data_IF_925428185017
#
_entry.id   IF_925428185017
#
_cell.length_a   1.000
_cell.length_b   1.000
_cell.length_c   1.000
_cell.angle_alpha   90.00
_cell.angle_beta   90.00
_cell.angle_gamma   90.00
#
_symmetry.space_group_name_H-M   'P 1'
#
loop_
_entity.id
_entity.type
_entity.pdbx_description
1 polymer ?
#
# COMPACT_ATOMS: atom_id res chain seq x y z
N UNK A 1 -21.94 8.68 56.44
CA UNK A 1 -23.49 8.47 57.17
C UNK A 1 -24.15 9.30 56.34
N UNK A 2 -24.60 7.83 55.46
CA UNK A 2 -25.49 7.07 55.17
C UNK A 2 -25.17 6.09 54.03
N UNK A 3 -25.43 5.13 54.30
CA UNK A 3 -25.33 3.95 53.19
C UNK A 3 -26.65 3.62 52.44
N UNK A 4 -26.39 3.15 51.16
CA UNK A 4 -27.76 2.67 50.25
C UNK A 4 -26.64 1.78 49.09
N UNK A 5 -25.80 0.38 49.19
CA UNK A 5 -26.83 -0.79 49.08
C UNK A 5 -27.78 -0.77 47.53
N UNK A 6 -26.94 -2.46 47.02
CA UNK A 6 -27.15 -2.84 46.09
C UNK A 6 -28.71 -2.64 45.61
N UNK A 7 -28.99 -2.28 44.38
CA UNK A 7 -29.87 -3.17 43.30
C UNK A 7 -30.38 -2.64 42.06
N UNK A 8 -30.19 -3.39 40.57
CA UNK A 8 -30.98 -3.05 39.54
C UNK A 8 -30.66 -1.71 38.42
N UNK A 9 -30.08 -2.33 37.44
CA UNK A 9 -29.92 -1.14 36.49
C UNK A 9 -31.66 -0.54 35.78
N UNK A 10 -31.36 0.29 35.29
CA UNK A 10 -32.25 1.00 34.42
C UNK A 10 -31.81 1.32 33.32
N UNK A 11 -32.52 0.83 31.89
CA UNK A 11 -32.69 0.36 30.29
C UNK A 11 -32.11 2.13 30.15
N UNK A 12 -31.25 2.52 29.32
CA UNK A 12 -31.62 3.74 28.67
C UNK A 12 -31.85 3.09 26.87
N UNK A 13 -33.12 3.86 26.33
CA UNK A 13 -33.28 3.44 25.47
C UNK A 13 -33.23 4.59 24.28
N UNK A 14 -32.07 4.45 23.22
CA UNK A 14 -32.36 5.14 22.26
C UNK A 14 -33.24 4.82 21.16
N UNK A 15 -33.96 5.51 21.17
CA UNK A 15 -35.49 5.58 19.84
C UNK A 15 -34.37 6.10 18.66
N UNK A 16 -34.24 5.51 17.66
CA UNK A 16 -33.71 5.78 16.32
C UNK A 16 -35.29 6.22 15.95
N UNK A 17 -35.76 7.42 15.10
CA UNK A 17 -36.54 7.83 14.40
C UNK A 17 -36.54 6.92 12.39
N UNK A 18 -36.22 5.61 12.05
CA UNK A 18 -35.97 4.80 11.41
C UNK A 18 -36.47 3.64 11.80
N UNK A 19 -37.44 3.19 10.53
CA UNK A 19 -38.00 1.44 10.72
C UNK A 19 -36.78 0.35 10.17
N UNK A 20 -36.22 0.11 11.49
CA UNK A 20 -35.27 -1.35 11.27
C UNK A 20 -36.03 -2.56 10.75
N UNK A 21 -35.06 -2.66 9.43
CA UNK A 21 -35.68 -4.30 9.35
C UNK A 21 -35.54 -5.42 9.89
N UNK A 22 -36.28 -6.24 9.43
CA UNK A 22 -36.72 -7.74 10.54
C UNK A 22 -35.41 -8.47 10.61
N UNK A 23 -34.07 -7.90 10.05
CA UNK A 23 -32.92 -8.49 10.07
C UNK A 23 -31.88 -8.27 11.44
N UNK A 24 -32.41 -7.23 11.78
CA UNK A 24 -32.23 -6.45 13.01
C UNK A 24 -32.44 -6.77 14.41
N UNK A 25 -33.42 -7.92 14.31
CA UNK A 25 -34.06 -8.06 15.22
C UNK A 25 -34.06 -9.63 15.95
N UNK A 26 -33.14 -10.13 14.84
CA UNK A 26 -32.73 -11.46 15.19
C UNK A 26 -30.75 -11.29 15.72
N UNK A 27 -30.47 -10.41 16.05
CA UNK A 27 -29.33 -10.05 16.16
C UNK A 27 -29.05 -9.76 17.75
N UNK A 28 -30.31 -9.75 18.16
CA UNK A 28 -29.92 -8.94 19.59
C UNK A 28 -30.40 -10.28 21.10
N UNK A 29 -30.76 -11.46 20.34
CA UNK A 29 -30.87 -12.38 21.29
C UNK A 29 -29.93 -13.53 21.51
N UNK A 30 -28.84 -13.39 21.57
CA UNK A 30 -27.48 -14.43 21.56
C UNK A 30 -25.75 -13.58 22.27
N UNK A 31 -26.46 -12.91 23.56
CA UNK A 31 -25.15 -12.57 24.05
C UNK A 31 -24.79 -13.99 25.34
N UNK A 32 -24.01 -14.86 25.28
CA UNK A 32 -24.03 -15.21 26.18
C UNK A 32 -22.56 -15.10 26.84
N UNK A 33 -22.30 -14.52 28.14
CA UNK A 33 -21.44 -14.74 28.84
C UNK A 33 -20.99 -15.99 29.67
N UNK A 34 -19.57 -15.66 28.99
CA UNK A 34 -19.04 -17.26 30.09
C UNK A 34 -17.85 -16.51 31.29
N UNK A 35 -17.86 -16.67 32.43
CA UNK A 35 -17.55 -16.50 33.80
C UNK A 35 -16.50 -17.77 33.98
N UNK A 36 -15.49 -17.55 34.36
CA UNK A 36 -14.70 -18.73 34.71
C UNK A 36 -13.66 -17.42 36.09
N UNK A 37 -13.54 -18.53 36.62
CA UNK A 37 -12.85 -18.09 38.32
C UNK A 37 -11.26 -18.54 38.10
N UNK A 38 -10.23 -17.85 38.30
CA UNK A 38 -9.37 -17.73 38.66
C UNK A 38 -8.79 -17.96 40.33
N UNK A 39 -7.95 -18.32 40.68
CA UNK A 39 -7.65 -18.63 41.69
C UNK A 39 -6.30 -17.50 42.82
N UNK A 40 -6.11 -17.10 43.93
CA UNK A 40 -5.29 -16.50 44.88
C UNK A 40 -4.11 -17.36 44.56
N UNK A 41 -2.95 -16.32 44.46
CA UNK A 41 -1.19 -16.48 44.97
C UNK A 41 -0.81 -15.61 45.52
N UNK A 42 0.60 -15.41 46.00
CA UNK A 42 1.04 -14.32 46.87
C UNK A 42 2.13 -13.26 46.08
N UNK A 43 2.57 -12.78 46.32
CA UNK A 43 3.49 -11.53 46.45
C UNK A 43 5.03 -12.25 46.48
N UNK A 44 6.17 -12.08 45.78
CA UNK A 44 7.03 -11.93 46.24
C UNK A 44 7.76 -11.16 44.95
N UNK A 45 8.76 -9.97 44.90
CA UNK A 45 9.65 -9.10 44.33
C UNK A 45 10.35 -10.03 43.42
N UNK A 46 10.29 -9.31 42.43
CA UNK A 46 11.86 -8.48 41.75
C UNK A 46 12.27 -9.13 40.12
N UNK A 47 12.85 -7.89 39.56
CA UNK A 47 13.02 -8.25 38.36
C UNK A 47 12.25 -7.12 36.93
N UNK A 48 12.89 -6.54 36.31
CA UNK A 48 12.20 -5.21 35.77
C UNK A 48 12.03 -5.84 33.85
N UNK A 49 10.92 -5.05 33.52
CA UNK A 49 11.18 -5.35 31.82
C UNK A 49 9.95 -6.85 31.35
N UNK A 50 8.58 -6.48 31.74
CA UNK A 50 7.91 -7.26 30.80
C UNK A 50 7.35 -6.21 29.83
N UNK A 51 7.54 -7.03 28.78
CA UNK A 51 6.88 -7.20 27.26
C UNK A 51 5.29 -7.06 27.13
N UNK A 52 4.73 -5.77 27.13
CA UNK A 52 3.32 -5.56 27.20
C UNK A 52 3.32 -6.22 25.75
N UNK A 53 2.87 -7.20 25.03
CA UNK A 53 2.40 -7.53 23.73
C UNK A 53 1.53 -6.76 23.33
N UNK A 54 1.20 -6.44 22.41
CA UNK A 54 0.42 -5.41 21.02
C UNK A 54 -1.02 -5.99 21.81
N UNK A 55 -2.02 -5.22 21.74
CA UNK A 55 -3.58 -5.90 22.30
C UNK A 55 -4.13 -6.04 20.63
N UNK A 56 -4.99 -7.66 20.75
CA UNK A 56 -4.93 -8.43 19.80
C UNK A 56 -6.05 -7.70 19.30
N UNK A 57 -6.43 -7.61 18.13
CA UNK A 57 -7.89 -7.10 17.39
C UNK A 57 -8.39 -8.56 16.71
N UNK A 58 -9.81 -8.74 17.02
CA UNK A 58 -10.38 -9.77 16.23
C UNK A 58 -11.73 -8.88 15.64
N UNK A 59 -11.76 -9.31 14.53
CA UNK A 59 -12.74 -9.01 13.34
C UNK A 59 -13.75 -10.37 13.02
N UNK A 60 -14.78 -9.95 13.64
CA UNK A 60 -15.33 -11.87 12.95
C UNK A 60 -16.25 -11.22 11.96
N UNK A 61 -15.85 -12.06 10.19
CA UNK A 61 -16.73 -11.98 9.41
C UNK A 61 -17.04 -13.23 9.28
N UNK A 62 -18.57 -13.41 8.93
CA UNK A 62 -19.20 -14.74 8.45
C UNK A 62 -18.76 -15.37 7.25
N UNK A 63 -18.77 -16.66 7.16
CA UNK A 63 -18.19 -17.27 5.91
C UNK A 63 -17.24 -17.28 5.39
N UNK A 64 -16.10 -16.70 5.73
CA UNK A 64 -14.51 -16.97 6.02
C UNK A 64 -13.90 -17.71 6.62
N UNK A 65 -13.55 -18.87 6.60
CA UNK A 65 -12.86 -19.50 7.44
C UNK A 65 -11.43 -18.74 7.87
N UNK A 66 -11.60 -18.34 9.07
CA UNK A 66 -10.54 -17.61 9.48
C UNK A 66 -9.21 -17.47 9.00
N UNK A 67 -8.59 -16.46 8.12
CA UNK A 67 -7.64 -15.83 7.79
C UNK A 67 -7.60 -14.58 8.60
N UNK A 68 -7.42 -15.16 9.81
CA UNK A 68 -6.90 -14.34 11.00
C UNK A 68 -5.33 -13.91 10.41
N UNK A 69 -5.39 -12.61 10.04
CA UNK A 69 -3.63 -11.98 10.18
C UNK A 69 -3.45 -11.75 10.99
N UNK A 70 -2.90 -12.68 12.06
CA UNK A 70 -2.08 -12.36 13.29
C UNK A 70 -1.02 -11.46 13.20
N UNK A 71 -0.44 -10.51 12.88
CA UNK A 71 0.66 -10.13 12.80
C UNK A 71 1.37 -10.12 13.61
N UNK A 72 2.82 -10.95 13.51
CA UNK A 72 3.87 -11.04 14.67
C UNK A 72 4.32 -9.60 14.24
N UNK A 73 4.50 -8.89 15.58
CA UNK A 73 5.65 -7.83 15.23
C UNK A 73 6.60 -8.02 16.29
N UNK A 74 8.23 -8.55 15.72
CA UNK A 74 9.09 -8.28 16.48
C UNK A 74 10.16 -7.38 16.99
N UNK A 75 10.53 -7.20 18.12
CA UNK A 75 11.34 -5.97 18.13
C UNK A 75 12.75 -6.08 17.33
N UNK A 76 13.25 -5.22 16.53
CA UNK A 76 14.29 -5.96 15.27
C UNK A 76 15.54 -4.55 16.17
N UNK A 77 16.35 -4.70 16.57
CA UNK A 77 17.75 -3.40 16.40
C UNK A 77 18.73 -3.85 15.48
N UNK A 78 18.88 -3.09 14.63
CA UNK A 78 19.95 -3.33 13.24
C UNK A 78 20.95 -2.06 13.76
N UNK A 79 22.49 -2.68 13.23
CA UNK A 79 23.32 -1.78 13.78
C UNK A 79 24.09 -0.69 12.59
N UNK A 80 23.51 -1.05 11.45
CA UNK A 80 23.89 0.13 9.84
C UNK A 80 22.96 0.36 9.52
N UNK A 81 21.88 -0.52 9.35
CA UNK A 81 20.90 -0.11 8.24
C UNK A 81 19.46 -0.75 8.34
N UNK A 82 18.15 -1.21 7.76
CA UNK A 82 17.35 -2.06 8.24
C UNK A 82 16.82 -1.78 6.67
N UNK A 83 15.93 -2.32 6.29
CA UNK A 83 14.85 -2.80 4.97
C UNK A 83 13.87 -3.52 5.68
N UNK A 84 12.35 -3.02 5.58
CA UNK A 84 11.07 -3.81 5.51
C UNK A 84 10.26 -3.88 4.44
N UNK A 85 10.17 -5.04 4.19
CA UNK A 85 8.91 -4.79 2.85
C UNK A 85 8.08 -5.87 3.47
N UNK A 86 6.83 -5.92 2.83
CA UNK A 86 5.95 -6.46 3.08
C UNK A 86 6.11 -8.53 2.61
N UNK A 87 7.24 -8.63 2.29
CA UNK A 87 8.10 -10.01 2.73
C UNK A 87 9.32 -10.17 3.20
N UNK A 88 9.59 -11.14 4.02
CA UNK A 88 11.31 -11.30 4.74
C UNK A 88 12.29 -11.66 3.29
N UNK A 89 11.77 -12.34 1.98
CA UNK A 89 12.97 -12.18 1.08
C UNK A 89 12.97 -11.44 0.27
N UNK A 90 12.24 -9.98 0.37
CA UNK A 90 12.17 -8.45 -0.26
C UNK A 90 12.98 -8.16 0.52
N UNK A 91 12.90 -8.16 1.83
CA UNK A 91 13.73 -7.65 2.99
C UNK A 91 15.02 -8.25 2.58
N UNK A 92 15.38 -9.12 2.84
CA UNK A 92 16.66 -10.07 2.64
C UNK A 92 17.42 -9.82 1.48
N UNK A 93 16.58 -9.39 0.30
CA UNK A 93 17.09 -8.78 -0.93
C UNK A 93 17.43 -7.15 -0.75
N UNK A 94 16.79 -6.59 -0.09
CA UNK A 94 17.30 -5.02 0.01
C UNK A 94 18.27 -4.91 1.32
N UNK A 95 18.61 -5.52 2.02
CA UNK A 95 19.75 -6.11 3.04
C UNK A 95 21.22 -6.49 2.53
N UNK A 96 20.56 -7.37 1.29
CA UNK A 96 21.73 -7.63 0.61
C UNK A 96 22.21 -6.87 -0.14
N UNK A 97 21.74 -6.34 -1.27
CA UNK A 97 22.10 -5.09 -1.96
C UNK A 97 22.78 -3.74 -0.56
N UNK A 98 22.25 -3.42 0.35
CA UNK A 98 23.26 -2.49 1.17
C UNK A 98 24.35 -3.27 1.77
N UNK A 99 24.63 -4.29 2.29
CA UNK A 99 25.93 -5.29 2.59
C UNK A 99 26.86 -5.09 0.71
N UNK A 100 26.31 -5.09 0.06
CA UNK A 100 27.10 -4.88 -1.35
C UNK A 100 27.98 -3.45 -1.86
N UNK A 101 27.27 -2.83 -0.52
CA UNK A 101 27.48 -1.45 -0.55
C UNK A 101 26.45 -0.20 -1.61
N UNK A 102 25.40 -0.87 -2.20
CA UNK A 102 24.73 0.00 -2.42
C UNK A 102 23.60 1.17 -1.69
N UNK A 103 23.27 2.14 -2.51
CA UNK A 103 22.24 3.03 -1.41
C UNK A 103 21.19 2.67 -0.57
N UNK A 104 20.51 3.06 -0.35
CA UNK A 104 18.98 3.04 0.32
C UNK A 104 17.80 3.00 -0.86
N UNK A 105 18.72 3.61 -2.03
CA UNK A 105 17.82 3.84 -3.66
C UNK A 105 18.03 2.22 -3.85
N UNK A 106 19.09 1.74 -3.97
CA UNK A 106 19.63 0.41 -5.26
C UNK A 106 18.72 -0.24 -3.85
N UNK A 107 18.87 -0.62 -3.21
CA UNK A 107 18.52 -1.77 -2.01
C UNK A 107 16.80 -1.73 -2.19
N UNK A 108 15.73 -0.41 -2.54
CA UNK A 108 14.66 -0.40 -2.40
C UNK A 108 14.10 -0.96 -4.10
N UNK A 109 14.68 -0.31 -4.96
CA UNK A 109 14.94 -1.12 -6.38
C UNK A 109 14.54 -2.21 -6.61
N UNK A 110 15.99 -3.40 -5.85
CA UNK A 110 15.79 -4.61 -5.81
C UNK A 110 14.57 -4.76 -5.01
N UNK A 111 14.49 -4.60 -3.78
CA UNK A 111 13.18 -4.70 -2.91
C UNK A 111 12.00 -4.93 -3.99
N UNK A 112 11.45 -3.65 -4.43
CA UNK A 112 10.19 -3.35 -5.39
C UNK A 112 10.04 -4.32 -6.63
N UNK A 113 10.76 -4.72 -7.20
CA UNK A 113 11.23 -5.52 -8.24
C UNK A 113 10.85 -7.52 -7.77
N UNK A 114 11.47 -7.60 -6.69
CA UNK A 114 11.06 -9.06 -6.11
C UNK A 114 9.75 -8.71 -5.70
N UNK A 115 8.93 -7.57 -4.98
CA UNK A 115 7.52 -7.80 -4.53
C UNK A 115 6.89 -7.69 -6.13
N UNK A 116 7.26 -6.71 -7.10
CA UNK A 116 6.68 -6.99 -7.91
C UNK A 116 6.56 -8.56 -9.02
N UNK A 117 7.26 -9.37 -8.29
CA UNK A 117 7.39 -11.07 -9.05
C UNK A 117 6.31 -11.43 -8.03
N UNK A 118 6.41 -11.75 -6.47
CA UNK A 118 6.09 -12.64 -5.57
C UNK A 118 4.43 -12.02 -5.40
N UNK A 119 4.17 -10.35 -5.08
CA UNK A 119 3.13 -10.08 -4.72
C UNK A 119 2.66 -8.93 -5.68
N UNK A 120 2.76 -9.85 -6.87
CA UNK A 120 2.31 -9.26 -8.33
C UNK A 120 1.22 -8.89 -8.53
N UNK A 121 0.22 -9.34 -7.96
CA UNK A 121 -1.29 -8.36 -7.07
C UNK A 121 -1.39 -7.19 -6.51
N UNK A 122 -0.40 -6.93 -6.13
CA UNK A 122 -0.41 -5.17 -5.43
C UNK A 122 0.47 -4.60 -6.15
N UNK A 123 1.82 -4.91 -6.85
CA UNK A 123 2.41 -4.06 -7.83
C UNK A 123 3.41 -5.11 -8.98
N UNK A 124 3.97 -3.90 -9.78
CA UNK A 124 4.88 -4.53 -10.53
C UNK A 124 5.46 -3.64 -11.72
N UNK A 125 6.41 -3.79 -12.65
CA UNK A 125 6.66 -3.16 -13.70
C UNK A 125 5.51 -2.75 -14.55
N UNK A 126 4.25 -2.84 -14.59
CA UNK A 126 3.09 -2.66 -15.49
C UNK A 126 2.58 -1.37 -14.87
N UNK A 127 2.82 -1.03 -13.47
CA UNK A 127 2.04 0.05 -12.71
C UNK A 127 2.63 1.22 -12.34
N UNK A 128 2.87 1.65 -11.75
CA UNK A 128 3.90 3.21 -11.16
C UNK A 128 3.79 3.17 -9.30
N UNK A 129 4.70 4.06 -9.11
CA UNK A 129 4.67 4.42 -7.71
C UNK A 129 5.29 5.48 -6.89
N UNK A 130 5.04 6.15 -5.94
CA UNK A 130 6.19 7.43 -5.10
C UNK A 130 6.46 6.93 -4.49
N UNK A 131 7.74 8.20 -4.70
CA UNK A 131 9.13 7.35 -3.63
C UNK A 131 9.74 9.03 -2.39
N UNK A 132 9.37 9.11 -1.30
CA UNK A 132 10.19 9.94 -0.71
C UNK A 132 11.45 9.54 -0.27
N UNK A 133 12.99 10.41 -1.02
CA UNK A 133 14.04 9.95 -0.59
C UNK A 133 14.89 11.48 -0.11
N UNK A 134 15.16 11.14 1.56
CA UNK A 134 16.43 12.06 2.22
C UNK A 134 17.85 11.78 2.29
N UNK A 135 17.97 12.94 1.78
CA UNK A 135 19.18 13.00 1.65
C UNK A 135 19.80 13.42 3.22
N UNK A 136 20.20 12.75 4.05
CA UNK A 136 21.16 13.18 5.27
C UNK A 136 22.06 14.14 4.70
N UNK A 137 22.75 14.28 3.98
CA UNK A 137 24.19 15.32 4.18
C UNK A 137 23.44 16.66 3.64
N UNK A 138 22.39 16.83 2.71
CA UNK A 138 22.12 18.14 2.17
C UNK A 138 20.56 18.25 3.32
N UNK A 139 20.33 17.23 4.14
CA UNK A 139 19.15 17.42 4.88
C UNK A 139 17.87 17.82 4.27
N UNK A 140 18.03 17.46 2.91
CA UNK A 140 16.65 17.45 2.00
C UNK A 140 15.55 16.27 1.77
N UNK A 141 14.93 16.36 1.55
CA UNK A 141 13.79 15.16 1.09
C UNK A 141 13.03 15.70 -0.10
N UNK A 142 13.67 14.71 -1.43
CA UNK A 142 12.40 14.78 -2.83
C UNK A 142 12.04 13.85 -2.94
N UNK A 143 10.99 13.97 -3.81
CA UNK A 143 10.02 13.34 -3.90
C UNK A 143 9.76 12.77 -5.54
N UNK A 144 9.88 11.80 -5.98
CA UNK A 144 9.90 10.99 -7.24
C UNK A 144 8.33 10.63 -7.17
N UNK A 145 7.62 11.08 -8.47
CA UNK A 145 6.17 10.73 -8.69
C UNK A 145 6.40 10.01 -10.21
N UNK A 146 6.20 8.39 -10.16
CA UNK A 146 6.27 7.67 -11.30
C UNK A 146 5.15 7.03 -10.83
N UNK A 147 4.06 7.70 -10.72
CA UNK A 147 2.53 6.99 -10.97
C UNK A 147 2.32 7.21 -12.26
N UNK A 148 1.05 6.40 -12.56
CA UNK A 148 0.84 5.85 -14.41
C UNK A 148 0.18 7.07 -14.68
N UNK A 149 0.44 7.60 -16.11
CA UNK A 149 -0.60 8.83 -16.90
C UNK A 149 -1.58 8.53 -17.45
N UNK A 150 -2.20 9.06 -17.54
CA UNK A 150 -3.61 9.09 -19.16
C UNK A 150 -2.98 9.03 -20.15
N UNK A 151 -3.04 8.11 -21.02
CA UNK A 151 -2.62 8.37 -22.33
C UNK A 151 -2.86 9.39 -23.43
N UNK A 152 -2.72 9.55 -24.02
CA UNK A 152 -2.81 10.74 -24.67
C UNK A 152 -3.97 10.86 -25.64
N UNK A 153 -4.66 10.09 -25.85
CA UNK A 153 -6.32 9.83 -26.28
C UNK A 153 -7.18 9.48 -25.17
N UNK A 154 -6.91 9.87 -23.97
CA UNK A 154 -7.83 9.53 -22.87
C UNK A 154 -8.37 10.96 -22.82
N UNK A 155 -10.03 10.99 -22.23
CA UNK A 155 -10.84 12.52 -22.25
C UNK A 155 -11.62 11.95 -20.92
N UNK A 156 -12.52 13.05 -20.64
CA UNK A 156 -13.26 13.20 -19.55
C UNK A 156 -14.24 11.95 -19.25
N UNK A 157 -15.09 11.77 -20.26
CA UNK A 157 -16.05 10.78 -20.65
C UNK A 157 -15.57 9.32 -20.63
N UNK A 158 -14.48 9.04 -21.22
CA UNK A 158 -13.91 7.66 -21.80
C UNK A 158 -14.79 6.47 -21.44
N UNK A 159 -15.14 6.84 -19.92
CA UNK A 159 -16.05 5.69 -19.24
C UNK A 159 -17.46 5.41 -19.21
N UNK A 160 -17.97 6.49 -19.87
CA UNK A 160 -19.36 6.84 -19.97
C UNK A 160 -19.91 6.39 -21.47
N UNK A 161 -19.28 7.49 -22.39
CA UNK A 161 -19.68 7.10 -23.29
C UNK A 161 -19.27 6.20 -24.12
N UNK A 162 -20.96 5.26 -24.25
CA UNK A 162 -20.36 3.21 -24.89
C UNK A 162 -19.75 2.93 -24.09
N UNK A 163 -18.84 2.84 -23.01
CA UNK A 163 -17.91 1.80 -21.98
C UNK A 163 -18.20 1.79 -20.49
N UNK A 164 -19.89 1.35 -20.77
CA UNK A 164 -20.34 0.95 -19.49
C UNK A 164 -19.53 0.12 -18.48
N UNK A 165 -19.24 0.74 -16.87
CA UNK A 165 -18.89 -0.39 -15.96
C UNK A 165 -18.68 -1.58 -16.43
N UNK A 166 -17.43 -2.50 -16.36
CA UNK A 166 -16.83 -2.26 -15.47
C UNK A 166 -15.32 -1.67 -16.42
N UNK A 167 -16.06 -0.82 -17.59
CA UNK A 167 -14.90 -0.02 -18.50
C UNK A 167 -13.50 0.86 -17.50
N UNK A 168 -13.33 0.65 -16.51
CA UNK A 168 -12.69 1.73 -15.52
C UNK A 168 -11.56 0.57 -14.93
N UNK A 169 -12.12 -0.42 -14.73
CA UNK A 169 -11.48 -1.20 -13.42
C UNK A 169 -10.94 -2.68 -13.91
N UNK A 170 -11.51 -2.73 -15.63
CA UNK A 170 -10.78 -4.15 -16.33
C UNK A 170 -10.68 -3.62 -18.06
N UNK A 171 -10.23 -4.56 -18.82
CA UNK A 171 -9.71 -4.35 -19.74
C UNK A 171 -8.40 -2.90 -20.36
N UNK A 172 -8.12 -3.40 -21.21
CA UNK A 172 -7.61 -2.22 -21.58
C UNK A 172 -6.92 -1.14 -21.38
N UNK A 173 -8.60 -0.85 -21.06
CA UNK A 173 -9.29 0.71 -21.63
C UNK A 173 -8.87 1.71 -19.79
N UNK A 174 -8.83 0.41 -18.86
CA UNK A 174 -8.16 1.11 -17.54
C UNK A 174 -6.72 0.76 -17.30
N UNK A 175 -5.98 1.08 -18.31
CA UNK A 175 -4.64 0.85 -18.06
C UNK A 175 -4.16 2.37 -18.44
N UNK A 176 -3.37 2.62 -17.30
CA UNK A 176 -2.97 4.15 -17.87
C UNK A 176 -1.38 3.29 -18.00
N UNK A 177 -0.32 4.70 -18.32
CA UNK A 177 1.16 4.21 -18.91
C UNK A 177 1.89 4.22 -17.94
N UNK A 178 2.22 2.93 -18.12
CA UNK A 178 3.11 2.72 -16.47
C UNK A 178 4.28 3.35 -16.59
N UNK A 179 4.82 3.81 -15.20
CA UNK A 179 5.52 4.79 -14.90
C UNK A 179 6.99 4.22 -13.71
N UNK A 180 6.43 2.77 -13.46
CA UNK A 180 7.34 1.64 -12.69
C UNK A 180 9.11 2.45 -13.04
N UNK A 181 9.82 1.32 -14.25
CA UNK A 181 10.94 1.11 -14.98
C UNK A 181 11.42 3.12 -14.81
N UNK A 182 10.31 3.96 -15.50
CA UNK A 182 11.19 5.03 -15.38
C UNK A 182 11.21 5.74 -13.82
N UNK A 183 11.09 5.50 -12.78
CA UNK A 183 10.66 5.98 -11.54
C UNK A 183 11.67 5.14 -11.10
N UNK A 184 11.93 4.46 -11.35
CA UNK A 184 13.44 3.02 -10.66
C UNK A 184 14.78 3.92 -11.56
N UNK A 185 14.59 4.18 -12.71
CA UNK A 185 15.97 5.20 -13.27
C UNK A 185 15.90 6.43 -12.76
N UNK A 186 15.03 7.13 -12.83
CA UNK A 186 15.72 8.53 -12.23
C UNK A 186 15.80 8.11 -10.78
N UNK A 187 15.46 7.22 -9.79
CA UNK A 187 15.80 7.56 -8.48
C UNK A 187 17.90 6.54 -8.70
N UNK A 188 17.74 5.68 -9.05
CA UNK A 188 18.92 5.34 -9.73
C UNK A 188 20.12 6.10 -10.23
N UNK A 189 19.81 7.07 -11.16
CA UNK A 189 20.18 7.92 -11.67
C UNK A 189 20.89 9.28 -10.42
N UNK A 190 19.74 9.42 -9.87
CA UNK A 190 20.67 10.26 -8.86
C UNK A 190 21.14 10.05 -7.54
N UNK A 191 20.89 8.76 -6.94
CA UNK A 191 21.14 7.89 -5.86
C UNK A 191 21.83 6.79 -5.78
N UNK A 192 21.72 6.18 -7.08
CA UNK A 192 22.89 4.99 -7.12
C UNK A 192 23.46 4.42 -6.89
N UNK A 193 24.04 3.62 -6.70
CA UNK A 193 26.02 3.74 -5.98
C UNK A 193 26.39 1.95 -6.93
N UNK A 194 25.40 1.21 -6.90
CA UNK A 194 25.48 -0.28 -7.50
C UNK A 194 24.95 -0.26 -9.15
N UNK A 195 25.77 -1.08 -10.18
CA UNK A 195 25.63 -1.02 -11.59
C UNK A 195 24.45 -1.57 -11.78
N UNK A 196 22.74 -1.14 -12.60
CA UNK A 196 21.91 -0.88 -13.04
C UNK A 196 21.28 -2.90 -12.94
N UNK A 197 21.94 -3.52 -13.41
CA UNK A 197 21.80 -4.71 -13.99
C UNK A 197 22.01 -5.79 -12.02
N UNK A 198 22.76 -5.33 -11.42
CA UNK A 198 22.98 -6.03 -10.70
C UNK A 198 21.16 -5.77 -9.36
N UNK A 199 20.69 -5.04 -9.47
CA UNK A 199 19.36 -4.84 -8.85
C UNK A 199 18.45 -5.73 -9.63
N UNK A 200 18.49 -5.83 -10.69
CA UNK A 200 17.37 -6.81 -11.23
C UNK A 200 17.83 -8.41 -11.06
N UNK A 201 19.11 -9.03 -10.90
CA UNK A 201 19.48 -10.06 -10.45
C UNK A 201 18.23 -10.92 -9.79
N UNK A 202 18.35 -10.51 -8.39
CA UNK A 202 17.43 -11.32 -7.56
C UNK A 202 16.09 -11.20 -8.30
N UNK A 203 15.65 -10.92 -8.65
CA UNK A 203 14.13 -10.88 -9.24
C UNK A 203 14.16 -11.73 -10.09
N UNK A 204 14.81 -11.74 -11.56
CA UNK A 204 15.50 -12.31 -12.81
C UNK A 204 15.47 -13.93 -12.01
N UNK A 205 16.34 -14.19 -10.83
CA UNK A 205 16.75 -15.63 -10.57
C UNK A 205 14.77 -16.06 -9.51
N UNK A 206 14.55 -15.57 -8.98
CA UNK A 206 13.05 -15.64 -8.25
C UNK A 206 12.08 -15.85 -9.65
N UNK A 207 12.14 -15.08 -10.89
CA UNK A 207 11.19 -15.45 -11.94
C UNK A 207 11.62 -16.87 -12.60
N UNK A 208 12.72 -17.41 -12.37
CA UNK A 208 13.54 -18.56 -13.34
C UNK A 208 13.28 -19.84 -12.54
N UNK A 209 13.86 -19.17 -10.88
CA UNK A 209 13.79 -20.50 -10.01
C UNK A 209 12.57 -21.15 -9.39
N UNK A 210 12.08 -19.73 -9.42
CA UNK A 210 10.34 -19.73 -8.93
C UNK A 210 10.41 -19.01 -7.34
N UNK A 211 8.93 -19.16 -7.05
CA UNK A 211 9.05 -18.60 -5.39
C UNK A 211 7.45 -19.19 -5.05
N UNK A 212 7.73 -19.51 -3.53
CA UNK A 212 6.59 -20.17 -3.08
C UNK A 212 5.02 -19.00 -2.29
N UNK A 213 4.24 -19.53 -3.23
CA UNK A 213 2.52 -19.06 -2.89
C UNK A 213 2.62 -18.54 -1.69
N UNK A 214 2.69 -16.89 -1.28
CA UNK A 214 2.18 -16.97 0.51
C UNK A 214 0.82 -16.28 0.42
N UNK A 215 0.04 -15.64 2.14
CA UNK A 215 -1.02 -16.13 2.03
C UNK A 215 -2.04 -15.23 1.07
N UNK A 216 -1.44 -13.74 0.82
CA UNK A 216 -2.30 -12.73 0.25
C UNK A 216 -2.28 -13.12 -1.03
N UNK A 217 -1.62 -14.07 -2.04
CA UNK A 217 -1.12 -14.30 -3.43
C UNK A 217 -1.84 -15.23 -3.58
N UNK A 218 -2.18 -16.68 -2.79
CA UNK A 218 -2.96 -17.62 -2.56
C UNK A 218 -4.99 -17.39 -2.35
N UNK A 219 -5.11 -15.83 -1.83
CA UNK A 219 -6.03 -15.61 -1.48
C UNK A 219 -6.74 -14.61 -2.42
N UNK A 220 -5.76 -14.00 -3.21
CA UNK A 220 -5.92 -13.37 -4.52
C UNK A 220 -6.42 -14.25 -5.70
N UNK A 221 -5.19 -15.31 -6.15
CA UNK A 221 -5.92 -16.53 -7.13
C UNK A 221 -7.00 -16.77 -6.85
N UNK A 222 -7.46 -17.53 -5.54
CA UNK A 222 -9.12 -17.65 -5.29
C UNK A 222 -10.15 -17.12 -5.82
N UNK A 223 -9.88 -15.66 -4.68
CA UNK A 223 -10.84 -14.91 -5.31
C UNK A 223 -11.25 -14.05 -6.76
N UNK A 224 -10.09 -14.34 -7.31
CA UNK A 224 -9.80 -14.14 -8.47
C UNK A 224 -10.07 -15.19 -9.76
N UNK A 225 -10.27 -16.37 -9.68
CA UNK A 225 -10.14 -17.31 -10.30
C UNK A 225 -11.03 -17.24 -11.61
N UNK A 226 -12.52 -17.11 -11.92
CA UNK A 226 -12.59 -17.01 -13.03
C UNK A 226 -12.39 -16.09 -13.91
N UNK A 227 -11.73 -14.93 -13.25
CA UNK A 227 -11.54 -14.05 -13.83
C UNK A 227 -10.01 -14.17 -14.80
N UNK A 228 -8.81 -14.38 -13.83
CA UNK A 228 -7.90 -15.04 -14.40
C UNK A 228 -7.85 -16.37 -15.45
N UNK A 229 -8.76 -17.24 -15.21
CA UNK A 229 -9.30 -18.53 -16.12
C UNK A 229 -9.72 -18.11 -17.47
N UNK A 230 -10.02 -16.60 -17.85
CA UNK A 230 -10.91 -16.14 -19.45
C UNK A 230 -9.49 -15.69 -20.04
N UNK A 231 -8.32 -15.55 -18.96
CA UNK A 231 -6.94 -14.82 -19.28
C UNK A 231 -6.13 -16.27 -20.11
N UNK A 232 -5.57 -16.18 -21.27
CA UNK A 232 -4.60 -17.27 -21.62
C UNK A 232 -2.92 -16.62 -20.65
N UNK A 233 -2.81 -15.68 -20.72
CA UNK A 233 -1.58 -15.02 -19.83
C UNK A 233 -1.53 -15.37 -18.24
N UNK A 234 -2.78 -15.51 -17.68
CA UNK A 234 -2.89 -15.89 -16.15
C UNK A 234 -3.03 -17.07 -15.82
N UNK A 235 -4.12 -18.00 -16.96
CA UNK A 235 -3.53 -19.81 -16.89
C UNK A 235 -2.54 -19.99 -16.74
N UNK A 236 -1.28 -19.43 -17.31
CA UNK A 236 0.23 -20.18 -17.81
C UNK A 236 0.88 -19.79 -16.29
N UNK A 237 0.21 -19.27 -15.72
CA UNK A 237 1.00 -18.69 -14.69
C UNK A 237 0.37 -19.36 -12.89
N UNK A 238 -0.69 -19.27 -12.56
CA UNK A 238 -1.72 -19.08 -11.96
C UNK A 238 -2.32 -21.03 -11.69
N UNK A 239 -2.33 -21.35 -12.78
CA UNK A 239 -3.21 -22.63 -13.15
C UNK A 239 -2.37 -24.06 -12.89
N UNK A 240 -2.47 -24.91 -12.82
CA UNK A 240 -1.89 -26.22 -12.81
C UNK A 240 -1.57 -27.42 -13.93
N UNK A 241 -1.23 -26.96 -14.77
CA UNK A 241 -1.48 -27.45 -16.39
C UNK A 241 -2.72 -27.27 -17.32
N UNK A 242 -3.08 -27.82 -18.03
CA UNK A 242 -4.50 -26.95 -18.37
C UNK A 242 -5.69 -27.77 -17.77
N UNK A 243 -5.39 -27.78 -16.37
CA UNK A 243 -7.25 -28.04 -15.32
C UNK A 243 -6.89 -26.77 -15.24
N UNK A 244 -8.60 -26.56 -14.68
CA UNK A 244 -9.13 -25.30 -13.77
C UNK A 244 -8.50 -25.70 -12.22
N UNK A 245 -7.68 -25.71 -11.97
CA UNK A 245 -6.83 -26.21 -10.49
C UNK A 245 -6.38 -24.70 -10.51
N UNK A 246 -5.97 -24.45 -9.64
CA UNK A 246 -5.29 -23.11 -9.32
C UNK A 246 -3.88 -23.60 -8.55
N UNK A 247 -2.76 -22.67 -8.40
CA UNK A 247 -1.56 -23.11 -7.25
C UNK A 247 -2.27 -22.15 -5.99
N UNK A 248 -2.13 -22.90 -5.10
CA UNK A 248 -2.26 -22.44 -3.81
C UNK A 248 -0.97 -22.40 -2.70
N UNK A 249 -1.28 -21.81 -1.73
CA UNK A 249 -0.19 -21.55 -0.62
C UNK A 249 0.71 -22.54 -0.15
N UNK A 250 1.92 -21.88 -0.18
CA UNK A 250 3.03 -23.33 -0.21
C UNK A 250 3.04 -24.20 -1.62
N UNK A 251 2.71 -23.92 -2.73
CA UNK A 251 3.03 -24.43 -3.87
C UNK A 251 4.14 -23.41 -4.76
N UNK A 252 5.03 -23.80 -5.92
CA UNK A 252 6.02 -23.02 -5.67
C UNK A 252 5.22 -22.36 -7.76
N UNK A 253 5.13 -21.27 -7.96
CA UNK A 253 5.14 -20.73 -9.05
C UNK A 253 6.56 -20.11 -10.15
N UNK A 254 6.42 -19.62 -11.43
CA UNK A 254 7.58 -19.39 -12.27
C UNK A 254 7.04 -18.45 -12.98
N UNK A 255 8.02 -17.53 -13.63
CA UNK A 255 7.45 -16.01 -14.07
C UNK A 255 8.16 -16.30 -14.98
N UNK A 256 8.69 -17.30 -15.70
CA UNK A 256 9.92 -17.34 -16.47
C UNK A 256 10.16 -16.23 -18.21
N UNK A 257 8.67 -15.64 -18.56
CA UNK A 257 8.46 -14.15 -19.73
C UNK A 257 8.79 -13.16 -18.69
N UNK A 258 8.44 -12.73 -17.19
CA UNK A 258 8.53 -12.14 -16.15
C UNK A 258 10.54 -11.83 -16.86
N UNK A 259 10.89 -12.65 -16.10
CA UNK A 259 12.13 -13.04 -16.11
C UNK A 259 13.00 -12.34 -17.49
N UNK A 260 12.39 -13.06 -18.70
CA UNK A 260 13.07 -12.02 -20.06
C UNK A 260 13.00 -10.77 -20.03
N UNK A 261 11.54 -10.52 -19.56
CA UNK A 261 11.46 -9.06 -19.39
C UNK A 261 12.37 -8.28 -18.86
N UNK A 262 12.57 -8.25 -17.47
CA UNK A 262 13.44 -7.85 -16.05
C UNK A 262 15.29 -8.03 -17.20
N UNK A 263 15.36 -9.02 -17.86
CA UNK A 263 16.51 -9.07 -17.91
C UNK A 263 16.79 -8.23 -19.07
N UNK A 264 15.97 -7.90 -20.16
CA UNK A 264 16.04 -7.06 -21.37
C UNK A 264 16.23 -5.86 -20.60
N UNK A 265 15.25 -5.04 -19.40
CA UNK A 265 15.75 -4.16 -19.19
C UNK A 265 16.89 -3.75 -18.38
N UNK A 266 17.71 -4.82 -17.42
CA UNK A 266 18.46 -5.08 -17.02
C UNK A 266 20.04 -5.18 -17.93
N UNK A 267 19.72 -5.17 -18.79
CA UNK A 267 20.79 -5.45 -19.95
C UNK A 267 21.20 -4.16 -20.62
N UNK A 268 19.72 -3.69 -21.23
CA UNK A 268 19.84 -2.40 -22.38
C UNK A 268 18.82 -1.36 -21.38
N UNK A 269 19.16 -1.66 -20.40
CA UNK A 269 18.36 0.12 -19.49
C UNK A 269 17.18 0.30 -19.68
N UNK A 270 16.42 1.08 -19.38
CA UNK A 270 14.67 1.50 -19.34
C UNK A 270 14.19 2.26 -20.85
N UNK A 271 15.10 2.75 -21.74
CA UNK A 271 14.70 2.32 -23.09
C UNK A 271 14.22 1.53 -23.62
N UNK A 272 14.48 0.41 -23.58
CA UNK A 272 13.87 -1.48 -24.07
C UNK A 272 12.03 -0.95 -23.92
N UNK A 273 12.02 -0.52 -22.74
CA UNK A 273 10.62 -0.85 -21.96
C UNK A 273 9.60 0.57 -22.48
N UNK A 274 10.36 1.52 -23.60
CA UNK A 274 9.49 3.21 -23.35
C UNK A 274 9.82 3.62 -24.69
N UNK A 275 10.47 2.85 -25.64
CA UNK A 275 11.01 3.54 -26.79
C UNK A 275 11.49 2.15 -27.67
N UNK A 276 11.65 0.80 -27.17
CA UNK A 276 12.15 -0.17 -27.70
C UNK A 276 10.70 -1.38 -27.88
N UNK A 277 11.63 -2.57 -28.58
CA UNK A 277 10.78 -4.02 -28.72
C UNK A 277 9.61 -4.07 -27.63
N UNK A 278 9.79 -3.82 -26.07
CA UNK A 278 9.26 -4.24 -25.39
C UNK A 278 7.70 -2.97 -25.46
N UNK A 279 7.94 -1.76 -25.90
CA UNK A 279 7.16 -0.80 -26.13
C UNK A 279 6.23 -1.24 -26.99
N UNK A 280 6.60 -1.87 -28.26
CA UNK A 280 5.57 -2.55 -29.28
C UNK A 280 4.88 -3.51 -28.51
N UNK A 281 5.48 -4.57 -27.72
CA UNK A 281 4.43 -5.48 -27.54
C UNK A 281 3.70 -5.50 -26.37
N UNK A 282 3.47 -4.25 -25.45
CA UNK A 282 2.97 -3.52 -24.34
C UNK A 282 1.53 -2.82 -25.38
N UNK A 283 1.79 -2.12 -26.15
CA UNK A 283 0.93 -1.40 -27.21
C UNK A 283 0.13 -2.32 -27.82
N UNK A 284 0.33 -3.17 -28.76
CA UNK A 284 -0.04 -4.43 -29.34
C UNK A 284 -1.25 -4.93 -27.92
N UNK A 285 -0.25 -5.38 -26.50
CA UNK A 285 -1.59 -6.06 -25.93
C UNK A 285 -2.34 -5.24 -25.32
N UNK A 286 -2.19 -4.51 -24.95
CA UNK A 286 -3.10 -2.78 -24.60
C UNK A 286 -4.38 -2.69 -25.23
N UNK A 287 -3.85 -2.70 -26.96
CA UNK A 287 -4.61 -2.46 -27.84
C UNK A 287 -6.04 -3.28 -28.37
N UNK A 288 -5.19 -5.05 -28.12
CA UNK A 288 -5.95 -6.30 -28.29
C UNK A 288 -7.20 -6.31 -27.20
N UNK A 289 -6.49 -5.66 -25.96
CA UNK A 289 -7.75 -5.88 -24.57
C UNK A 289 -8.68 -4.51 -24.63
N UNK A 290 -8.38 -3.88 -25.98
CA UNK A 290 -9.37 -2.47 -26.18
C UNK A 290 -8.84 -1.40 -25.43
N UNK A 291 -7.68 -1.13 -25.08
CA UNK A 291 -6.61 0.07 -24.85
C UNK A 291 -6.45 1.04 -25.73
N UNK A 292 -5.76 2.68 -25.28
CA UNK A 292 -5.59 3.56 -25.82
C UNK A 292 -3.86 3.73 -26.07
N UNK A 293 -3.56 3.16 -25.07
CA UNK A 293 -2.17 3.33 -24.98
C UNK A 293 -1.41 3.37 -26.37
N UNK A 294 -0.57 4.31 -26.92
CA UNK A 294 -0.34 4.10 -27.73
C UNK A 294 1.52 4.29 -28.06
N UNK A 295 2.48 3.93 -29.09
CA UNK A 295 3.98 4.11 -28.93
C UNK A 295 4.51 6.02 -28.35
N UNK A 296 3.56 6.90 -28.49
CA UNK A 296 4.19 8.61 -28.71
C UNK A 296 3.74 8.42 -26.73
N UNK A 297 2.52 8.01 -26.51
CA UNK A 297 2.61 7.34 -25.03
C UNK A 297 3.84 6.85 -24.12
N UNK A 298 3.98 5.93 -24.27
CA UNK A 298 5.34 5.72 -23.71
C UNK A 298 6.88 6.13 -23.88
N UNK A 299 7.03 6.64 -25.30
CA UNK A 299 7.76 7.31 -25.30
C UNK A 299 8.36 8.89 -24.50
N UNK A 300 7.43 9.41 -23.98
CA UNK A 300 7.07 10.67 -23.58
C UNK A 300 6.89 10.85 -22.26
N UNK A 301 6.58 9.54 -21.45
CA UNK A 301 6.63 9.54 -20.42
C UNK A 301 7.91 9.43 -19.71
N UNK A 302 7.57 10.36 -18.61
CA UNK A 302 9.26 10.75 -17.30
C UNK A 302 8.20 10.33 -16.25
N UNK A 303 9.40 9.99 -15.45
CA UNK A 303 9.42 10.36 -13.66
C UNK A 303 9.31 11.82 -13.20
N UNK A 304 8.80 11.88 -12.64
CA UNK A 304 8.41 13.89 -12.05
C UNK A 304 9.22 13.70 -10.71
N UNK A 305 9.96 14.45 -10.42
CA UNK A 305 11.60 15.13 -9.35
C UNK A 305 10.58 16.18 -8.83
N UNK A 306 9.93 16.28 -7.16
CA UNK A 306 9.70 17.36 -6.99
C UNK A 306 10.13 17.62 -5.28
N UNK A 307 10.21 18.97 -4.81
CA UNK A 307 9.86 18.66 -3.32
C UNK A 307 9.34 18.06 -2.58
N UNK A 308 9.54 17.71 -1.59
CA UNK A 308 8.51 16.95 -0.83
C UNK A 308 7.44 17.82 -0.04
N UNK A 309 6.79 17.36 0.12
CA UNK A 309 5.35 18.42 0.98
C UNK A 309 5.73 18.18 2.54
N UNK A 310 6.09 18.87 3.70
CA UNK A 310 6.42 19.00 4.84
C UNK A 310 5.81 19.53 6.09
N UNK A 311 5.50 19.02 7.22
CA UNK A 311 5.00 19.88 8.20
C UNK A 311 5.57 19.46 9.56
N UNK A 312 5.73 19.84 10.67
CA UNK A 312 6.65 19.98 11.70
C UNK A 312 5.63 19.36 12.44
N UNK A 313 5.98 18.21 13.78
CA UNK A 313 5.68 17.79 14.54
C UNK A 313 6.10 17.87 15.77
N UNK A 314 5.59 17.90 16.72
CA UNK A 314 6.29 18.70 18.48
C UNK A 314 7.35 19.19 17.79
N UNK A 315 8.10 19.48 18.56
CA UNK A 315 9.34 20.35 19.03
C UNK A 315 10.33 20.19 17.90
N UNK A 316 10.61 19.04 17.69
CA UNK A 316 12.23 18.74 17.20
C UNK A 316 11.71 17.66 15.90
N UNK A 317 10.55 16.93 14.85
CA UNK A 317 9.77 16.26 14.03
C UNK A 317 9.75 17.10 12.85
N UNK A 318 10.47 17.03 11.43
CA UNK A 318 9.81 17.11 10.42
C UNK A 318 8.71 15.96 9.64
N UNK A 319 8.05 15.85 8.97
CA UNK A 319 7.51 15.05 8.65
C UNK A 319 7.61 15.20 7.32
N UNK A 320 7.54 14.30 6.30
CA UNK A 320 7.97 14.63 4.69
C UNK A 320 6.75 13.69 4.13
N UNK A 321 5.84 14.54 3.24
CA UNK A 321 5.20 13.10 2.51
C UNK A 321 5.36 13.64 0.76
N UNK A 322 4.91 12.73 -0.11
CA UNK A 322 4.99 12.82 -1.38
C UNK A 322 3.73 14.34 -2.09
N UNK A 323 4.16 15.30 -2.86
CA UNK A 323 2.65 16.30 -2.94
C UNK A 323 1.51 15.57 -4.08
N UNK A 324 0.79 16.34 -4.05
CA UNK A 324 -0.58 15.63 -5.34
C UNK A 324 0.98 15.00 -6.73
N UNK A 325 0.14 13.98 -7.11
CA UNK A 325 -0.86 13.34 -6.71
C UNK A 325 -1.17 12.36 -5.77
N UNK A 326 -0.70 12.30 -4.83
CA UNK A 326 -0.29 11.36 -3.13
C UNK A 326 -1.53 12.25 -2.66
N UNK A 327 -1.89 11.45 -1.34
CA UNK A 327 -2.54 11.69 -0.65
C UNK A 327 -1.65 12.39 0.61
N UNK A 328 -0.28 12.85 0.99
CA UNK A 328 0.22 12.67 1.86
C UNK A 328 0.33 14.01 2.95
N UNK A 329 -0.37 15.06 1.65
CA UNK A 329 -1.14 16.22 2.22
C UNK A 329 -1.69 15.94 3.63
N UNK A 330 -2.82 15.03 3.18
CA UNK A 330 -3.90 14.82 3.99
C UNK A 330 -3.43 14.25 5.35
N UNK A 331 -2.37 13.26 5.14
CA UNK A 331 -1.97 12.66 6.06
C UNK A 331 -0.97 13.38 7.21
N UNK A 332 -0.61 14.41 6.47
CA UNK A 332 0.42 15.42 7.08
C UNK A 332 -0.85 16.25 8.00
N UNK A 333 -1.74 16.70 7.15
CA UNK A 333 -2.47 17.55 7.66
C UNK A 333 -3.04 16.93 9.16
N UNK A 334 -3.46 15.42 8.94
CA UNK A 334 -4.14 15.19 10.56
C UNK A 334 -2.95 14.78 11.60
N UNK A 335 -1.96 14.41 11.51
CA UNK A 335 -0.81 14.77 12.47
C UNK A 335 -0.64 15.92 12.69
N UNK A 336 -0.65 17.16 12.08
CA UNK A 336 -0.47 18.48 12.16
C UNK A 336 -1.76 18.82 13.40
N UNK A 337 -2.97 18.60 13.40
CA UNK A 337 -4.17 18.64 14.04
C UNK A 337 -4.32 18.15 15.08
N UNK A 338 -3.39 16.75 15.02
CA UNK A 338 -3.24 15.76 15.90
C UNK A 338 -2.33 16.37 17.25
N UNK A 339 -1.15 17.12 16.22
CA UNK A 339 -0.01 17.18 17.48
C UNK A 339 -0.28 18.44 18.25
N UNK A 340 -1.61 19.72 17.86
CA UNK A 340 -2.17 20.64 18.72
C UNK A 340 -3.08 20.20 19.90
N UNK A 341 -3.22 19.06 20.24
CA UNK A 341 -4.28 18.50 21.14
C UNK A 341 -3.13 17.98 22.48
N UNK A 342 -1.35 17.89 22.53
CA UNK A 342 -0.17 17.64 23.26
C UNK A 342 -0.70 16.34 23.62
N UNK A 343 -0.93 15.04 22.78
CA UNK A 343 -1.03 14.30 22.56
C UNK A 343 0.66 13.32 23.49
N UNK A 344 0.17 12.60 24.31
CA UNK A 344 1.49 11.68 25.26
C UNK A 344 1.06 10.16 25.02
N UNK A 345 2.11 9.68 25.52
CA UNK A 345 2.50 7.78 25.79
C UNK A 345 0.95 7.63 26.77
N UNK A 346 0.77 8.51 27.97
CA UNK A 346 -0.47 8.45 28.65
C UNK A 346 -2.18 8.90 28.26
N UNK A 347 -1.71 9.22 26.68
CA UNK A 347 -2.91 9.07 26.42
C UNK A 347 -3.86 7.98 26.26
N UNK A 348 -3.43 7.00 26.55
CA UNK A 348 -4.25 5.89 26.06
C UNK A 348 -4.16 4.83 27.53
N UNK A 349 -4.06 5.42 28.94
CA UNK A 349 -3.90 4.60 29.94
C UNK A 349 -5.19 4.40 30.40
N UNK A 350 -6.26 5.17 30.21
CA UNK A 350 -7.56 4.57 30.54
C UNK A 350 -8.67 4.96 29.25
N UNK A 351 -9.98 4.31 29.47
CA UNK A 351 -11.16 4.27 28.83
C UNK A 351 -11.02 5.77 28.58
N UNK A 352 -11.23 6.58 29.33
CA UNK A 352 -11.59 8.02 29.26
C UNK A 352 -10.93 8.91 28.22
N UNK A 353 -9.27 8.89 28.57
CA UNK A 353 -8.21 9.04 27.40
C UNK A 353 -8.38 8.18 26.35
N UNK A 354 -9.06 7.37 25.78
CA UNK A 354 -8.67 6.13 24.92
C UNK A 354 -9.76 6.95 23.86
N UNK A 355 -11.29 7.38 24.81
CA UNK A 355 -11.76 7.50 23.62
C UNK A 355 -12.22 8.93 23.28
N UNK A 356 -10.97 9.90 24.38
CA UNK A 356 -10.75 11.44 23.70
C UNK A 356 -9.91 10.92 23.00
N UNK A 357 -8.63 10.75 22.32
CA UNK A 357 -7.64 10.50 21.55
C UNK A 357 -8.27 9.48 20.66
N UNK A 358 -9.28 8.70 20.43
CA UNK A 358 -9.97 8.14 19.15
C UNK A 358 -11.20 9.12 18.72
N UNK A 359 -11.78 9.69 19.53
CA UNK A 359 -12.32 11.41 19.16
C UNK A 359 -11.68 11.62 18.04
N UNK A 360 -10.27 12.28 18.55
CA UNK A 360 -9.70 13.70 18.24
C UNK A 360 -8.94 13.17 17.12
N UNK A 361 -8.77 11.80 17.29
CA UNK A 361 -8.32 11.02 15.37
C UNK A 361 -9.68 11.26 14.73
N UNK A 362 -10.71 10.58 14.80
CA UNK A 362 -11.66 10.47 13.88
C UNK A 362 -12.42 11.58 13.09
N UNK A 363 -12.32 13.14 14.17
CA UNK A 363 -12.65 14.16 13.93
C UNK A 363 -11.43 14.66 13.17
N UNK A 364 -10.07 14.46 13.34
CA UNK A 364 -9.08 14.94 12.60
C UNK A 364 -8.94 14.37 10.95
N UNK A 365 -9.47 12.74 11.02
CA UNK A 365 -9.86 12.35 9.69
C UNK A 365 -10.69 12.67 9.04
N UNK A 366 -11.96 12.47 9.72
CA UNK A 366 -13.53 13.74 9.06
C UNK A 366 -13.27 15.29 8.17
N UNK A 367 -11.94 16.25 8.65
CA UNK A 367 -11.42 17.28 8.74
C UNK A 367 -10.33 17.13 7.53
N UNK A 368 -9.63 16.56 7.93
CA UNK A 368 -8.51 16.43 6.16
C UNK A 368 -9.22 15.47 5.35
N UNK A 369 -10.40 14.45 4.73
CA UNK A 369 -10.58 14.25 4.24
C UNK A 369 -11.73 14.83 3.29
N UNK A 370 -12.41 15.70 4.22
CA UNK A 370 -13.55 16.52 4.31
C UNK A 370 -12.20 17.43 2.60
N UNK A 371 -11.13 17.65 2.73
CA UNK A 371 -10.18 18.50 1.87
C UNK A 371 -9.96 17.55 0.64
N UNK A 372 -10.18 16.08 0.94
CA UNK A 372 -9.51 15.59 -0.35
C UNK A 372 -9.53 15.80 -1.50
N UNK A 373 -11.24 15.98 -1.53
CA UNK A 373 -11.78 16.32 -2.95
C UNK A 373 -11.51 16.78 -3.55
N UNK A 374 -10.76 18.39 -3.36
CA UNK A 374 -10.25 19.68 -3.89
C UNK A 374 -9.05 18.36 -4.43
N UNK A 375 -8.14 17.83 -4.09
CA UNK A 375 -7.24 16.91 -4.58
C UNK A 375 -6.94 16.71 -5.62
N UNK A 376 -6.42 16.67 -6.68
CA UNK A 376 -6.08 16.04 -8.66
C UNK A 376 -4.48 16.26 -8.55
N UNK A 377 -3.97 16.22 -9.79
CA UNK A 377 -2.84 15.83 -10.38
C UNK A 377 -2.68 17.65 -10.72
N UNK A 378 -1.57 18.36 -10.15
CA UNK A 378 -1.14 19.64 -10.02
C UNK A 378 -0.70 20.34 -11.69
N UNK A 379 -0.59 19.57 -12.38
CA UNK A 379 -0.48 19.55 -14.08
C UNK A 379 -1.41 19.66 -14.63
N UNK A 380 -2.73 19.53 -14.15
CA UNK A 380 -4.25 19.03 -15.19
C UNK A 380 -4.32 21.17 -14.94
N UNK A 381 -4.22 21.60 -16.24
CA UNK A 381 -4.71 23.25 -16.34
C UNK A 381 -6.09 23.09 -16.56
N UNK A 382 -7.14 21.87 -16.46
CA UNK A 382 -8.75 21.95 -16.12
C UNK A 382 -9.11 22.46 -15.00
N UNK A 383 -7.86 22.18 -13.85
CA UNK A 383 -8.77 22.15 -12.46
C UNK A 383 -8.67 23.51 -11.75
N UNK A 384 -9.46 24.51 -12.07
CA UNK A 384 -9.79 25.31 -11.12
C UNK A 384 -9.08 24.86 -9.40
N UNK A 385 -9.41 23.92 -9.19
CA UNK A 385 -9.04 22.93 -7.71
C UNK A 385 -7.86 23.16 -7.21
N UNK A 386 -6.55 23.35 -8.18
CA UNK A 386 -5.19 23.86 -7.79
C UNK A 386 -5.47 25.07 -6.70
N UNK A 387 -6.37 25.56 -7.02
CA UNK A 387 -6.45 26.83 -5.88
C UNK A 387 -6.24 26.28 -4.41
N UNK A 388 -7.24 25.33 -4.09
CA UNK A 388 -7.03 24.85 -2.34
C UNK A 388 -6.15 23.55 -2.14
N UNK A 389 -5.17 23.47 -3.48
CA UNK A 389 -3.71 23.09 -2.57
C UNK A 389 -3.02 23.88 -2.21
N UNK A 390 -3.15 25.21 -2.70
CA UNK A 390 -2.02 26.15 -2.06
C UNK A 390 -2.48 26.08 -0.61
N UNK A 391 -4.46 26.37 -0.35
CA UNK A 391 -4.53 26.32 1.12
C UNK A 391 -4.32 25.61 2.22
N UNK A 392 -3.78 24.20 1.60
CA UNK A 392 -3.35 23.35 2.14
C UNK A 392 -2.17 23.32 2.15
N UNK A 393 -1.62 23.66 1.75
CA UNK A 393 0.22 23.80 2.17
C UNK A 393 0.33 25.29 3.24
N UNK A 394 -1.15 25.84 3.18
CA UNK A 394 -1.36 27.30 4.60
C UNK A 394 -1.84 26.51 5.45
N UNK A 395 -2.28 24.96 5.69
CA UNK A 395 -2.49 25.06 6.93
C UNK A 395 -1.81 23.42 6.90
N UNK A 396 -0.80 23.27 6.25
CA UNK A 396 0.76 22.65 7.05
C UNK A 396 1.76 23.26 7.46
#
# INVERSE_FOLDING_TARGET
>A
ILKYSDSVMPNIVLLSKYPLSMAARRLLTKIKVFNKPSRSFSLSSSTLADDVAPPKFHIDLPGVENYGFEGESSFMRCKHGAVAADSEEASKVGRRILNLGGSAVDAAIAVLLCVGVHNCHSTGVGGGFLMNIYDPQRKECIAIDAREAAPSEAHQKMFIDGNPPPSSTHGGLAIGIPGEIAGFWKAHQLYGKLPWSILFKPAIEMCNEGFEIRKALAFTILKCRDKLWQHKAFRRVFFKGDSDHVYGLGDTIYRPRLGKTLTMVAEHGPSVFYDGELSDLICKEVQEQGGIINRHDLRTYEARVKPAVKTTLGDNYTAYGVPPPASSAITLLILKVMDGYGLTPHSLDSDEKQVRFYHILNESFKFAYGKRSAMGDEYDSQTEKNKDIEQLKFAL
#
